data_IF_036358863831
#
_entry.id   IF_036358863831
#
_cell.length_a   1.000
_cell.length_b   1.000
_cell.length_c   1.000
_cell.angle_alpha   90.00
_cell.angle_beta   90.00
_cell.angle_gamma   90.00
#
_symmetry.space_group_name_H-M   'P 1'
#
loop_
_entity.id
_entity.type
_entity.pdbx_description
1 polymer ?
#
# COMPACT_ATOMS: atom_id res chain seq x y z
N UNK A 1 -7.91 -9.85 11.99
CA UNK A 1 -7.44 -10.32 10.33
C UNK A 1 -6.00 -10.70 10.19
N UNK A 2 -5.18 -11.53 10.14
CA UNK A 2 -3.15 -11.49 10.22
C UNK A 2 -2.99 -11.18 8.72
N UNK A 3 -2.84 -9.49 8.64
CA UNK A 3 -1.93 -9.03 7.40
C UNK A 3 -0.59 -9.73 6.99
N UNK A 4 -0.57 -10.67 6.11
CA UNK A 4 0.76 -11.14 5.63
C UNK A 4 1.74 -9.98 5.45
N UNK A 5 3.07 -10.42 5.69
CA UNK A 5 4.10 -9.50 5.31
C UNK A 5 3.93 -9.03 3.90
N UNK A 6 4.45 -7.57 3.83
CA UNK A 6 4.70 -7.41 2.10
C UNK A 6 6.38 -7.43 2.01
N UNK A 7 6.04 -7.83 0.82
CA UNK A 7 7.50 -8.26 0.05
C UNK A 7 7.93 -7.75 -1.33
N UNK A 8 8.84 -7.34 -1.79
CA UNK A 8 8.77 -6.73 -2.87
C UNK A 8 9.85 -8.30 -4.03
N UNK A 9 9.20 -7.93 -5.33
CA UNK A 9 9.31 -9.33 -5.94
C UNK A 9 10.90 -8.83 -6.18
N UNK A 10 11.35 -7.96 -6.53
CA UNK A 10 12.51 -7.71 -7.30
C UNK A 10 13.72 -6.67 -6.19
N UNK A 11 14.36 -7.37 -6.02
CA UNK A 11 15.58 -6.90 -5.09
C UNK A 11 16.59 -5.24 -6.23
N UNK A 12 16.79 -4.42 -5.04
CA UNK A 12 17.63 -3.40 -5.43
C UNK A 12 19.09 -3.86 -6.47
N UNK A 13 19.50 -5.00 -6.06
CA UNK A 13 20.52 -5.47 -7.47
C UNK A 13 20.12 -5.60 -8.69
N UNK A 14 18.90 -6.43 -8.39
CA UNK A 14 18.20 -6.32 -9.56
C UNK A 14 17.67 -5.02 -10.65
N UNK A 15 17.26 -4.35 -9.65
CA UNK A 15 16.55 -3.09 -10.23
C UNK A 15 17.90 -1.99 -11.02
N UNK A 16 19.09 -2.13 -10.53
CA UNK A 16 20.30 -1.22 -11.06
C UNK A 16 20.69 -2.14 -12.51
N UNK A 17 20.18 -3.37 -12.68
CA UNK A 17 21.23 -4.35 -13.59
C UNK A 17 19.71 -3.99 -15.00
N UNK A 18 18.54 -3.97 -14.34
CA UNK A 18 17.69 -3.36 -15.31
C UNK A 18 17.91 -2.14 -15.95
N UNK A 19 17.90 -1.36 -14.79
CA UNK A 19 18.45 0.02 -15.25
C UNK A 19 19.75 0.46 -16.49
N UNK A 20 20.61 -0.10 -16.02
CA UNK A 20 21.57 -0.01 -16.90
C UNK A 20 21.58 -0.99 -18.14
N UNK A 21 20.84 -2.23 -18.53
CA UNK A 21 20.21 -2.45 -19.40
C UNK A 21 19.12 -1.77 -20.65
N UNK A 22 18.19 -1.07 -19.76
CA UNK A 22 17.46 -0.03 -20.36
C UNK A 22 18.23 0.78 -20.93
N UNK A 23 19.02 1.82 -20.15
CA UNK A 23 19.94 2.65 -21.16
C UNK A 23 20.53 2.16 -22.09
N UNK A 24 21.41 1.15 -21.85
CA UNK A 24 22.10 0.55 -23.24
C UNK A 24 21.50 0.27 -24.36
N UNK A 25 19.57 -0.43 -24.11
CA UNK A 25 18.99 -0.23 -24.93
C UNK A 25 18.56 0.80 -25.58
N UNK A 26 18.48 2.05 -25.26
CA UNK A 26 18.24 3.23 -25.17
C UNK A 26 19.39 3.98 -25.97
N UNK A 27 21.06 3.86 -25.74
CA UNK A 27 21.59 4.49 -26.60
C UNK A 27 21.81 3.51 -27.78
N UNK A 28 21.75 2.24 -28.07
CA UNK A 28 21.72 1.14 -29.10
C UNK A 28 20.86 1.96 -30.27
N UNK A 29 19.39 2.60 -29.62
CA UNK A 29 18.41 2.52 -30.56
C UNK A 29 19.09 4.01 -31.06
N UNK A 30 19.18 5.00 -30.12
CA UNK A 30 19.86 6.21 -30.83
C UNK A 30 21.05 6.11 -31.74
N UNK A 31 21.62 5.35 -31.59
CA UNK A 31 23.31 5.46 -31.84
C UNK A 31 22.98 4.62 -33.66
N UNK A 32 21.58 2.99 -33.75
CA UNK A 32 21.07 2.85 -34.54
C UNK A 32 20.14 4.28 -35.70
N UNK A 33 19.45 5.29 -34.84
CA UNK A 33 19.22 6.17 -35.86
C UNK A 33 19.79 7.52 -36.53
N UNK A 34 21.27 7.44 -35.88
CA UNK A 34 22.18 8.55 -36.16
C UNK A 34 22.60 7.94 -37.21
N UNK A 35 23.21 6.62 -37.17
CA UNK A 35 23.98 5.81 -38.35
C UNK A 35 22.93 6.07 -39.35
N UNK A 36 21.59 5.87 -39.33
CA UNK A 36 20.43 5.87 -40.65
C UNK A 36 20.43 6.93 -41.24
N UNK A 37 20.47 8.03 -40.33
CA UNK A 37 20.81 9.67 -40.67
C UNK A 37 21.99 10.40 -41.05
N UNK A 38 22.75 9.28 -41.28
CA UNK A 38 24.21 9.69 -42.07
C UNK A 38 24.40 9.14 -43.34
N UNK A 39 24.15 7.86 -42.95
CA UNK A 39 24.36 6.85 -44.40
C UNK A 39 23.02 6.27 -43.99
N UNK A 40 22.12 6.83 -44.44
CA UNK A 40 20.75 5.82 -45.31
C UNK A 40 21.03 4.61 -46.07
N UNK A 41 22.04 4.63 -47.16
CA UNK A 41 22.72 3.97 -47.77
C UNK A 41 23.01 2.19 -47.20
N UNK A 42 23.53 2.37 -46.23
CA UNK A 42 24.15 1.32 -45.59
C UNK A 42 23.41 0.67 -44.43
N UNK A 43 22.42 1.65 -43.71
CA UNK A 43 21.81 0.82 -42.29
C UNK A 43 20.54 0.53 -43.15
N UNK A 44 19.89 -0.54 -42.70
CA UNK A 44 18.72 -0.82 -43.40
C UNK A 44 17.64 -0.89 -42.26
N UNK A 45 16.36 0.26 -43.11
CA UNK A 45 15.47 1.01 -41.98
C UNK A 45 14.90 -0.49 -41.04
N UNK A 46 14.44 -1.56 -41.48
CA UNK A 46 14.43 -2.89 -40.46
C UNK A 46 15.38 -3.19 -39.68
N UNK A 47 16.69 -2.58 -39.82
CA UNK A 47 17.59 -2.91 -38.00
C UNK A 47 17.09 -1.82 -37.28
N UNK A 48 16.90 -0.21 -38.19
CA UNK A 48 16.13 0.85 -36.82
C UNK A 48 14.84 0.44 -36.32
N UNK A 49 14.26 0.01 -36.92
CA UNK A 49 12.44 -0.75 -36.80
C UNK A 49 13.02 -1.91 -35.63
N UNK A 50 13.91 -2.80 -35.77
CA UNK A 50 14.26 -3.77 -35.26
C UNK A 50 14.93 -3.41 -33.80
N UNK A 51 15.47 -2.20 -33.60
CA UNK A 51 16.15 -1.61 -32.28
C UNK A 51 15.06 -1.26 -31.67
N UNK A 52 13.95 -0.51 -32.39
CA UNK A 52 12.90 0.11 -31.38
C UNK A 52 12.30 -0.77 -30.94
N UNK A 53 11.80 -1.81 -31.64
CA UNK A 53 10.58 -3.17 -31.06
C UNK A 53 11.79 -3.85 -30.10
N UNK A 54 13.16 -4.34 -29.55
CA UNK A 54 13.83 -4.31 -28.90
C UNK A 54 13.80 -3.53 -27.75
N UNK A 55 13.86 -2.43 -27.61
CA UNK A 55 14.06 -1.42 -26.50
C UNK A 55 12.23 -1.15 -26.21
N UNK A 56 11.04 -0.95 -27.00
CA UNK A 56 9.82 -0.81 -26.32
C UNK A 56 9.54 -1.53 -25.83
N UNK A 57 9.84 -3.27 -26.22
CA UNK A 57 8.95 -4.89 -25.32
C UNK A 57 9.93 -4.75 -24.67
N UNK A 58 11.36 -4.57 -24.34
CA UNK A 58 12.33 -4.47 -23.12
C UNK A 58 11.35 -3.47 -21.86
N UNK A 59 11.40 -2.65 -22.35
CA UNK A 59 10.75 -1.88 -21.48
C UNK A 59 9.14 -1.79 -20.23
N UNK A 60 8.52 -2.24 -22.19
CA UNK A 60 6.89 -2.84 -21.41
C UNK A 60 7.09 -3.66 -20.51
N UNK A 61 8.18 -5.11 -20.93
CA UNK A 61 8.29 -6.46 -20.12
C UNK A 61 8.89 -6.23 -18.81
N UNK A 62 9.62 -5.19 -18.70
CA UNK A 62 10.71 -4.89 -17.29
C UNK A 62 10.25 -3.90 -17.05
N UNK A 63 9.76 -2.64 -17.16
CA UNK A 63 9.52 -1.69 -15.95
C UNK A 63 7.84 -1.39 -16.06
N UNK A 64 7.01 -1.07 -17.16
CA UNK A 64 5.53 -1.69 -17.21
C UNK A 64 5.09 -2.18 -16.47
N UNK A 65 4.96 -3.34 -16.37
CA UNK A 65 4.68 -4.28 -15.99
C UNK A 65 4.79 -5.11 -14.55
N UNK A 66 6.15 -4.65 -14.48
CA UNK A 66 7.07 -4.51 -13.07
C UNK A 66 6.70 -3.51 -12.06
N UNK A 67 6.97 -2.24 -12.55
CA UNK A 67 6.47 -0.95 -11.67
C UNK A 67 4.90 -1.29 -11.72
N UNK A 68 3.68 -1.60 -12.29
CA UNK A 68 2.38 -1.24 -12.31
C UNK A 68 1.96 -2.56 -11.19
N UNK A 69 2.96 -3.86 -11.40
CA UNK A 69 2.83 -4.77 -10.35
C UNK A 69 3.01 -4.67 -8.62
N UNK A 70 4.12 -3.85 -8.51
CA UNK A 70 4.65 -3.72 -7.37
C UNK A 70 3.96 -2.26 -6.77
N UNK A 71 3.58 -1.57 -7.44
CA UNK A 71 2.30 -0.40 -6.96
C UNK A 71 1.33 -0.69 -6.71
N UNK A 72 0.94 -1.59 -7.29
CA UNK A 72 -0.91 -2.14 -7.40
C UNK A 72 -0.65 -3.50 -5.89
N UNK A 73 0.52 -3.65 -5.76
CA UNK A 73 0.80 -4.54 -4.72
C UNK A 73 0.43 -4.33 -3.53
N UNK A 74 1.89 -3.00 -3.93
CA UNK A 74 1.84 -1.85 -2.23
C UNK A 74 0.61 -0.79 -2.09
N UNK A 75 0.11 -0.70 -3.17
CA UNK A 75 -0.84 0.22 -2.62
C UNK A 75 -2.70 -0.82 -2.09
N UNK A 76 -2.51 -2.05 -2.86
CA UNK A 76 -3.43 -3.34 -2.38
C UNK A 76 -3.34 -3.61 -1.15
N UNK A 77 -1.78 -3.56 -0.58
CA UNK A 77 -1.51 -3.52 0.98
C UNK A 77 -1.92 -2.45 1.80
N UNK A 78 -1.61 -1.59 1.28
CA UNK A 78 -2.20 -0.19 2.55
C UNK A 78 -3.79 -0.22 2.21
N UNK A 79 -4.74 -0.67 1.44
CA UNK A 79 -5.69 -0.62 1.72
C UNK A 79 -6.42 -2.02 2.63
N UNK A 80 -5.51 -3.07 2.83
CA UNK A 80 -5.99 -4.37 3.60
C UNK A 80 -5.55 -3.26 4.77
N UNK A 81 -4.46 -2.58 5.34
CA UNK A 81 -4.18 -1.97 6.63
C UNK A 81 -5.39 -0.49 6.93
N UNK A 82 -5.90 -0.09 5.92
CA UNK A 82 -6.83 1.14 6.15
C UNK A 82 -8.35 0.08 6.46
N UNK A 83 -8.63 -1.16 5.61
CA UNK A 83 -10.01 -1.48 6.02
C UNK A 83 -9.83 -1.91 7.65
N UNK A 84 -8.50 -2.55 7.72
CA UNK A 84 -8.76 -3.30 9.02
C UNK A 84 -8.70 -2.30 9.80
N UNK A 85 -8.08 -1.07 9.83
CA UNK A 85 -8.61 0.21 10.98
C UNK A 85 -9.83 0.51 10.89
N UNK A 86 -10.49 0.37 9.59
CA UNK A 86 -11.88 1.14 10.31
C UNK A 86 -12.28 -0.09 10.82
N UNK A 87 -12.38 -1.32 10.74
CA UNK A 87 -13.24 -2.51 11.17
C UNK A 87 -12.69 -2.28 12.66
N UNK A 88 -11.31 -1.50 13.14
CA UNK A 88 -11.10 -1.97 14.77
C UNK A 88 -11.74 -0.38 15.79
N UNK A 89 -11.69 0.54 14.57
CA UNK A 89 -12.51 2.17 14.74
C UNK A 89 -13.81 1.40 14.84
N UNK A 90 -14.73 1.06 14.27
CA UNK A 90 -16.07 0.72 13.94
C UNK A 90 -16.60 -0.08 15.45
N UNK A 91 -15.43 -0.95 15.61
CA UNK A 91 -15.76 -2.04 17.26
C UNK A 91 -15.57 -1.19 18.51
N UNK A 92 -14.57 -0.07 18.11
CA UNK A 92 -14.14 1.07 19.50
C UNK A 92 -15.50 1.55 19.80
N UNK A 93 -16.23 1.96 18.61
CA UNK A 93 -17.42 2.90 18.61
C UNK A 93 -18.52 2.23 19.09
N UNK A 94 -18.70 0.62 19.33
CA UNK A 94 -19.91 -0.08 19.56
C UNK A 94 -19.22 -0.34 21.00
N UNK A 95 -18.25 -0.79 21.21
CA UNK A 95 -18.00 -0.93 22.90
C UNK A 95 -17.90 0.02 23.65
N UNK A 96 -17.39 1.46 23.12
CA UNK A 96 -17.73 2.53 23.57
C UNK A 96 -19.31 2.89 23.66
N UNK A 97 -19.85 2.70 22.89
CA UNK A 97 -21.58 3.53 22.72
C UNK A 97 -22.23 1.65 24.04
N UNK A 98 -21.53 0.80 24.10
CA UNK A 98 -21.83 -0.37 25.13
C UNK A 98 -21.33 -0.06 26.80
N UNK A 99 -20.10 0.70 26.42
CA UNK A 99 -19.89 1.01 27.58
C UNK A 99 -20.81 2.19 28.56
N UNK A 100 -21.25 2.98 27.72
CA UNK A 100 -21.94 4.26 27.87
C UNK A 100 -23.07 3.67 28.70
N UNK A 101 -24.03 3.14 27.65
CA UNK A 101 -25.06 2.70 28.04
C UNK A 101 -25.06 1.71 29.83
N UNK A 102 -23.80 0.88 29.85
CA UNK A 102 -23.94 0.40 31.22
C UNK A 102 -23.76 1.03 32.24
N UNK A 103 -23.05 2.38 31.86
CA UNK A 103 -22.81 2.90 33.28
C UNK A 103 -24.11 4.54 33.54
N UNK A 104 -25.02 4.12 32.48
CA UNK A 104 -25.99 4.96 32.71
C UNK A 104 -26.91 4.25 33.33
N UNK A 105 -27.06 2.88 33.31
CA UNK A 105 -28.02 1.44 34.06
C UNK A 105 -27.51 1.62 35.20
N UNK A 106 -26.13 1.81 35.40
CA UNK A 106 -25.71 1.73 36.82
C UNK A 106 -25.68 2.90 37.84
N UNK A 107 -25.94 4.46 37.34
CA UNK A 107 -26.41 5.26 37.87
C UNK A 107 -28.11 5.15 38.01
N UNK A 108 -29.00 4.61 37.43
CA UNK A 108 -30.00 4.65 37.45
C UNK A 108 -31.38 3.02 38.34
N UNK A 109 -30.39 2.23 38.26
CA UNK A 109 -30.67 0.58 38.86
C UNK A 109 -30.16 0.59 40.30
N UNK A 110 -31.21 0.11 41.70
CA UNK A 110 -30.87 -0.13 42.43
C UNK A 110 -30.24 -1.28 42.56
N UNK A 111 -29.13 -1.59 43.31
CA UNK A 111 -28.40 -2.91 43.52
C UNK A 111 -29.09 -4.34 44.03
N UNK A 112 -29.20 -4.85 43.01
CA UNK A 112 -29.48 -6.15 43.20
C UNK A 112 -28.81 -7.52 42.66
N UNK A 113 -28.94 -8.35 43.28
CA UNK A 113 -28.17 -9.70 42.43
C UNK A 113 -28.51 -10.30 41.01
N UNK A 114 -29.70 -9.99 40.75
CA UNK A 114 -30.49 -9.60 39.27
C UNK A 114 -29.55 -8.48 38.54
N UNK A 115 -29.16 -7.44 38.97
CA UNK A 115 -28.70 -5.98 37.77
C UNK A 115 -26.80 -6.58 38.42
N UNK A 116 -26.36 -7.06 39.48
CA UNK A 116 -24.71 -7.49 39.24
C UNK A 116 -24.67 -8.57 38.17
N UNK A 117 -25.91 -9.71 38.04
CA UNK A 117 -25.14 -10.91 37.48
C UNK A 117 -25.37 -9.96 35.65
N UNK A 118 -26.41 -8.87 35.28
CA UNK A 118 -26.48 -7.85 34.29
C UNK A 118 -25.26 -7.76 34.03
N UNK A 119 -24.87 -6.91 35.16
CA UNK A 119 -23.80 -6.25 34.58
C UNK A 119 -22.58 -6.89 34.52
N UNK A 120 -22.19 -7.66 35.27
CA UNK A 120 -20.79 -9.42 35.06
C UNK A 120 -20.68 -9.45 33.49
N UNK A 121 -21.96 -9.60 32.88
CA UNK A 121 -21.95 -10.35 31.59
C UNK A 121 -21.86 -9.53 30.74
N UNK A 122 -22.54 -8.34 31.38
CA UNK A 122 -22.26 -6.52 29.73
C UNK A 122 -20.71 -6.56 29.99
N UNK A 123 -19.59 -6.73 31.00
CA UNK A 123 -18.67 -6.14 31.19
C UNK A 123 -18.01 -7.32 30.72
N UNK A 124 -18.32 -8.31 30.75
CA UNK A 124 -17.45 -9.46 30.30
C UNK A 124 -17.92 -9.55 28.93
N UNK A 125 -18.59 -9.36 28.24
CA UNK A 125 -18.73 -8.72 26.70
C UNK A 125 -17.86 -7.63 26.35
N UNK A 126 -17.76 -6.48 26.87
CA UNK A 126 -16.98 -5.40 26.58
C UNK A 126 -15.33 -5.81 26.86
N UNK A 127 -15.07 -6.72 27.62
CA UNK A 127 -13.94 -6.71 28.06
C UNK A 127 -13.38 -7.93 26.94
N UNK A 128 -13.83 -8.62 26.46
CA UNK A 128 -13.76 -9.69 25.28
C UNK A 128 -13.58 -8.91 23.97
N UNK A 129 -14.65 -7.64 24.00
CA UNK A 129 -14.36 -6.81 22.51
C UNK A 129 -13.10 -6.21 22.39
N UNK A 130 -12.95 -5.21 23.67
CA UNK A 130 -11.61 -4.85 24.07
C UNK A 130 -10.54 -5.48 23.49
N UNK A 131 -10.39 -6.61 24.04
CA UNK A 131 -8.95 -7.68 24.03
C UNK A 131 -9.04 -8.03 22.24
N UNK A 132 -10.54 -8.54 21.82
CA UNK A 132 -10.16 -8.79 20.13
C UNK A 132 -9.55 -7.62 19.74
N UNK A 133 -10.11 -5.91 19.77
CA UNK A 133 -9.70 -5.10 19.13
C UNK A 133 -8.51 -5.41 19.07
N UNK A 134 -7.99 -5.12 20.31
CA UNK A 134 -6.22 -4.98 20.62
C UNK A 134 -5.68 -5.88 19.48
N UNK A 135 -5.62 -7.50 20.14
CA UNK A 135 -5.24 -8.35 18.93
C UNK A 135 -5.40 -8.09 17.20
N UNK A 136 -6.39 -7.10 16.78
CA UNK A 136 -6.47 -6.50 15.51
C UNK A 136 -5.44 -5.26 15.49
N UNK A 137 -5.40 -4.48 16.20
CA UNK A 137 -4.67 -3.23 16.34
C UNK A 137 -2.97 -3.37 16.68
N UNK A 138 -2.74 -4.80 17.12
CA UNK A 138 -1.36 -5.07 17.18
C UNK A 138 -0.85 -5.52 16.00
N UNK A 139 -1.99 -6.53 15.10
CA UNK A 139 -1.78 -7.10 14.02
C UNK A 139 -1.59 -5.54 12.67
N UNK A 140 -2.39 -4.35 12.99
CA UNK A 140 -1.91 -3.46 11.94
C UNK A 140 -1.03 -2.45 12.21
N UNK A 141 -0.40 -2.22 13.44
CA UNK A 141 0.35 -1.74 14.07
C UNK A 141 1.83 -2.42 13.56
N UNK A 142 2.00 -3.52 13.74
CA UNK A 142 3.01 -4.40 12.89
C UNK A 142 3.25 -4.41 11.69
N UNK A 143 1.87 -4.29 10.83
CA UNK A 143 1.78 -4.16 8.96
C UNK A 143 2.36 -2.19 9.13
N UNK A 144 2.07 -1.69 10.06
CA UNK A 144 2.53 0.17 10.16
C UNK A 144 4.48 -0.30 10.02
N UNK A 145 4.60 -0.26 10.88
CA UNK A 145 5.84 -0.83 11.14
C UNK A 145 6.72 -1.57 10.07
N UNK A 146 6.39 -2.56 10.17
CA UNK A 146 7.18 -3.04 8.75
C UNK A 146 7.45 -2.45 7.52
N UNK A 147 6.30 -1.46 7.67
CA UNK A 147 6.19 -0.54 5.87
C UNK A 147 7.28 1.00 6.25
N UNK A 148 7.30 1.36 7.57
CA UNK A 148 8.08 2.17 8.54
C UNK A 148 9.90 1.67 7.77
N UNK A 149 9.64 0.64 8.61
CA UNK A 149 11.38 -0.22 8.62
C UNK A 149 11.57 -0.12 7.23
N UNK A 150 11.17 -1.11 6.19
CA UNK A 150 11.55 -1.36 5.06
C UNK A 150 10.90 -0.69 3.99
N UNK A 151 10.21 0.67 4.55
CA UNK A 151 10.64 1.65 3.63
C UNK A 151 11.21 2.68 2.48
N UNK A 152 12.59 2.55 2.97
CA UNK A 152 13.79 2.36 2.14
C UNK A 152 14.41 1.68 1.40
N UNK A 153 13.54 0.23 1.57
CA UNK A 153 13.85 -1.16 1.18
C UNK A 153 12.72 -1.03 -0.24
N UNK A 154 12.10 -0.19 -0.43
CA UNK A 154 10.62 -0.83 -1.08
C UNK A 154 10.27 0.57 -2.02
N UNK A 155 10.10 1.62 -1.10
CA UNK A 155 8.92 3.26 -1.82
C UNK A 155 10.24 3.57 -2.85
N UNK A 156 11.31 3.38 -2.43
CA UNK A 156 12.10 4.46 -3.19
C UNK A 156 12.59 3.68 -4.57
N UNK A 157 13.07 2.03 -4.48
CA UNK A 157 13.18 1.57 -5.65
C UNK A 157 12.03 1.25 -6.55
N UNK A 158 10.58 1.14 -6.17
CA UNK A 158 9.61 1.70 -6.97
C UNK A 158 9.00 2.95 -7.73
N UNK A 159 9.59 4.39 -6.80
CA UNK A 159 9.43 5.17 -7.01
C UNK A 159 10.90 5.44 -8.57
N UNK A 160 11.83 4.89 -8.19
CA UNK A 160 12.52 5.06 -9.15
C UNK A 160 12.60 3.96 -10.49
N UNK A 161 11.87 2.79 -10.52
CA UNK A 161 11.71 2.06 -11.23
C UNK A 161 10.42 2.71 -12.41
N UNK A 162 9.36 3.36 -11.98
CA UNK A 162 8.38 4.39 -12.41
C UNK A 162 9.32 5.58 -12.85
N UNK A 163 10.26 6.25 -12.42
CA UNK A 163 10.77 6.85 -13.06
C UNK A 163 11.21 7.08 -14.24
N UNK A 164 12.52 5.79 -14.55
CA UNK A 164 13.09 5.01 -15.33
C UNK A 164 12.12 4.52 -16.31
N UNK A 165 11.09 4.25 -15.99
CA UNK A 165 10.15 4.17 -17.39
C UNK A 165 9.70 5.23 -17.77
N UNK A 166 9.23 6.17 -16.96
CA UNK A 166 8.68 7.18 -17.64
C UNK A 166 9.62 8.16 -18.37
N UNK A 167 11.09 7.98 -17.93
CA UNK A 167 12.32 8.99 -18.45
C UNK A 167 12.83 8.24 -19.87
N UNK A 168 12.78 6.80 -19.87
CA UNK A 168 12.49 6.09 -21.03
C UNK A 168 11.61 6.10 -22.48
N UNK A 169 10.39 6.72 -21.80
CA UNK A 169 9.38 6.92 -22.47
C UNK A 169 9.77 8.17 -23.69
N UNK A 170 10.19 9.19 -22.31
CA UNK A 170 10.88 10.92 -23.19
C UNK A 170 11.81 10.23 -24.37
N UNK A 171 12.73 9.66 -23.43
CA UNK A 171 13.96 9.54 -24.64
C UNK A 171 13.63 8.83 -25.91
N UNK A 172 12.95 7.52 -25.69
CA UNK A 172 12.54 6.57 -26.58
C UNK A 172 11.37 7.96 -27.47
N UNK A 173 10.62 8.41 -27.19
CA UNK A 173 9.68 9.53 -28.09
C UNK A 173 10.37 10.41 -28.80
N UNK A 174 11.48 11.01 -28.47
CA UNK A 174 12.14 11.96 -28.77
C UNK A 174 13.21 10.99 -30.26
N UNK A 175 13.76 10.23 -29.97
CA UNK A 175 14.41 9.44 -30.97
C UNK A 175 13.77 8.99 -31.82
N UNK A 176 12.25 8.15 -31.66
CA UNK A 176 11.39 7.83 -32.45
C UNK A 176 11.15 9.24 -33.69
N UNK A 177 10.62 10.66 -32.89
CA UNK A 177 10.04 11.66 -33.42
C UNK A 177 11.48 12.22 -34.45
N UNK A 178 12.30 12.39 -34.21
CA UNK A 178 13.72 12.53 -35.00
C UNK A 178 14.19 11.23 -36.06
N UNK A 179 13.79 10.10 -35.95
CA UNK A 179 13.90 9.17 -36.90
C UNK A 179 12.57 9.20 -38.04
N UNK A 180 11.20 9.97 -37.60
CA UNK A 180 9.83 10.00 -38.33
C UNK A 180 10.55 10.76 -39.52
N UNK A 181 11.37 12.40 -38.74
CA UNK A 181 11.49 13.43 -39.73
C UNK A 181 12.18 12.85 -40.81
N UNK A 182 13.28 12.03 -40.44
CA UNK A 182 13.87 11.37 -41.11
C UNK A 182 13.58 10.59 -42.58
N UNK A 183 12.39 9.54 -42.16
CA UNK A 183 12.06 8.36 -42.70
C UNK A 183 11.18 8.96 -44.10
N UNK A 184 11.43 9.20 -45.40
CA UNK A 184 10.57 9.81 -46.30
C UNK A 184 9.88 8.65 -47.00
N UNK A 185 9.62 7.74 -46.45
CA UNK A 185 8.75 6.33 -47.42
C UNK A 185 8.13 5.43 -46.42
N UNK A 186 6.77 6.03 -46.26
CA UNK A 186 5.94 5.04 -45.62
C UNK A 186 5.37 3.70 -46.13
N UNK A 187 6.13 2.80 -45.20
CA UNK A 187 6.57 1.17 -46.21
C UNK A 187 5.28 0.78 -44.38
N UNK A 188 4.73 -1.13 -44.85
CA UNK A 188 4.22 -1.42 -43.65
C UNK A 188 4.73 -1.51 -42.66
N UNK A 189 6.41 -1.74 -42.31
CA UNK A 189 6.83 -1.91 -41.48
C UNK A 189 6.83 -0.62 -40.71
N UNK A 190 6.65 0.64 -41.26
CA UNK A 190 6.48 2.05 -40.07
C UNK A 190 4.98 1.73 -39.34
N UNK A 191 3.92 1.33 -39.88
CA UNK A 191 2.48 0.86 -39.64
C UNK A 191 2.50 0.06 -38.29
N UNK A 192 3.48 -0.85 -38.30
CA UNK A 192 3.25 -1.99 -37.46
C UNK A 192 4.33 -1.29 -36.56
N UNK A 193 5.27 -0.30 -36.25
CA UNK A 193 6.41 -0.03 -35.63
C UNK A 193 4.81 1.37 -34.80
N UNK A 194 4.51 2.34 -35.55
CA UNK A 194 3.72 3.51 -35.04
C UNK A 194 3.15 2.67 -34.10
N UNK A 195 2.30 1.45 -34.37
CA UNK A 195 1.65 0.65 -33.08
C UNK A 195 1.73 0.21 -31.94
N UNK A 196 3.18 -0.29 -32.50
CA UNK A 196 3.84 -0.39 -31.17
C UNK A 196 4.39 0.60 -30.20
N UNK A 197 4.44 1.51 -30.40
CA UNK A 197 5.18 2.69 -30.39
C UNK A 197 3.75 3.21 -29.47
N UNK A 198 2.82 3.95 -30.03
CA UNK A 198 1.36 3.65 -29.70
C UNK A 198 0.96 3.18 -28.39
N UNK A 199 1.58 1.87 -28.15
CA UNK A 199 0.77 0.52 -26.94
C UNK A 199 1.96 0.94 -26.22
N UNK A 200 2.84 1.11 -26.34
CA UNK A 200 4.28 1.49 -25.73
C UNK A 200 3.56 2.72 -24.37
N UNK A 201 3.68 3.61 -25.16
CA UNK A 201 3.25 4.67 -24.52
C UNK A 201 2.07 4.84 -23.93
N UNK A 202 0.99 4.16 -24.33
CA UNK A 202 -0.30 3.67 -23.34
C UNK A 202 -0.30 2.91 -22.37
N UNK A 203 0.90 1.85 -22.34
CA UNK A 203 0.98 1.42 -21.30
C UNK A 203 2.14 1.48 -20.15
N UNK A 204 2.68 3.11 -20.63
CA UNK A 204 3.38 3.78 -19.81
C UNK A 204 2.46 4.77 -18.91
N UNK A 205 1.27 5.96 -19.57
CA UNK A 205 0.51 6.32 -19.41
C UNK A 205 0.03 5.65 -17.59
N UNK A 206 -0.58 4.60 -17.84
CA UNK A 206 -0.79 4.28 -16.03
C UNK A 206 0.38 4.08 -15.06
N UNK A 207 1.48 4.33 -15.43
CA UNK A 207 2.65 4.93 -14.23
C UNK A 207 2.83 6.33 -13.63
N UNK A 208 2.13 7.43 -14.84
CA UNK A 208 2.12 9.03 -14.91
C UNK A 208 0.98 9.36 -13.76
N UNK A 209 -0.11 8.37 -13.50
CA UNK A 209 -1.18 8.92 -12.59
C UNK A 209 -0.75 8.65 -11.41
N UNK A 210 0.39 8.05 -10.77
CA UNK A 210 0.46 7.83 -9.03
C UNK A 210 1.89 8.91 -9.34
N UNK A 211 2.08 10.11 -9.81
CA UNK A 211 2.92 10.80 -9.98
C UNK A 211 3.16 11.30 -8.27
N UNK A 212 2.27 11.53 -7.67
CA UNK A 212 1.95 11.94 -6.45
C UNK A 212 2.31 10.34 -5.08
N UNK A 213 2.93 9.54 -5.62
CA UNK A 213 3.59 8.54 -4.91
C UNK A 213 5.27 9.14 -5.21
N UNK A 214 5.69 10.27 -5.32
CA UNK A 214 7.02 10.54 -5.79
C UNK A 214 7.40 11.64 -4.20
N UNK A 215 6.06 11.44 -3.37
CA UNK A 215 6.19 12.63 -1.91
C UNK A 215 6.62 11.90 -0.74
N UNK A 216 7.59 10.94 -0.67
CA UNK A 216 8.37 9.94 0.14
C UNK A 216 7.87 10.00 1.50
N UNK A 217 8.72 11.22 1.61
CA UNK A 217 8.78 12.38 2.80
C UNK A 217 7.41 12.36 3.79
N UNK A 218 6.28 12.82 2.78
CA UNK A 218 4.96 13.18 3.15
C UNK A 218 4.34 11.57 3.66
N UNK A 219 4.68 10.53 2.87
CA UNK A 219 4.38 9.24 3.05
C UNK A 219 5.04 8.94 4.54
N UNK A 220 6.00 8.96 4.54
CA UNK A 220 6.50 8.27 5.95
C UNK A 220 5.99 8.95 7.15
N UNK A 221 5.89 10.62 7.20
CA UNK A 221 5.49 10.81 8.03
C UNK A 221 4.06 10.58 8.40
N UNK A 222 3.31 10.68 7.37
CA UNK A 222 1.59 9.96 7.32
C UNK A 222 1.87 8.47 8.20
N UNK A 223 2.95 7.54 8.05
CA UNK A 223 2.77 6.63 8.81
C UNK A 223 3.59 6.43 9.84
N UNK A 224 4.43 7.77 10.42
CA UNK A 224 4.64 7.44 11.63
C UNK A 224 3.36 8.40 12.67
N UNK A 225 2.51 9.39 11.49
CA UNK A 225 1.65 9.74 12.68
C UNK A 225 0.61 8.51 12.92
N UNK A 226 0.35 7.99 11.90
CA UNK A 226 -0.47 6.64 12.56
C UNK A 226 -0.36 5.63 13.11
N UNK A 227 1.03 5.74 13.39
CA UNK A 227 1.74 4.97 14.14
C UNK A 227 1.43 5.53 15.55
N UNK A 228 1.87 7.00 15.79
CA UNK A 228 1.46 7.47 16.87
C UNK A 228 0.34 7.61 17.85
N UNK A 229 -0.54 8.06 16.40
CA UNK A 229 -2.57 7.72 16.77
C UNK A 229 -2.40 6.11 17.84
N UNK A 230 -2.26 4.62 17.17
CA UNK A 230 -2.55 3.75 17.16
C UNK A 230 -2.09 3.32 18.92
N UNK A 231 -0.75 3.77 18.97
CA UNK A 231 -0.22 4.05 20.92
C UNK A 231 -0.91 4.67 21.80
N UNK A 232 -1.57 5.72 20.74
CA UNK A 232 -2.70 6.47 21.83
C UNK A 232 -3.62 5.68 21.89
N UNK A 233 -4.56 5.01 20.83
CA UNK A 233 -5.81 4.63 21.32
C UNK A 233 -5.02 3.72 21.69
N UNK A 234 -4.36 2.51 21.78
CA UNK A 234 -4.06 1.34 22.83
C UNK A 234 -3.51 1.71 24.06
N UNK A 235 -3.11 3.00 24.53
CA UNK A 235 -2.96 3.43 25.73
C UNK A 235 -4.48 3.97 26.30
N UNK A 236 -5.34 4.36 25.45
CA UNK A 236 -7.05 4.34 26.21
C UNK A 236 -7.39 2.77 25.99
N UNK A 237 -7.08 1.82 25.66
CA UNK A 237 -7.63 0.76 25.44
C UNK A 237 -7.45 -0.46 27.04
N UNK A 238 -5.74 0.14 27.01
CA UNK A 238 -5.34 -0.44 28.39
C UNK A 238 -6.12 0.30 29.58
N UNK A 239 -5.94 1.58 29.47
CA UNK A 239 -6.48 2.29 31.16
C UNK A 239 -8.52 1.67 31.27
N UNK A 240 -9.25 1.52 29.75
CA UNK A 240 -10.52 0.69 30.19
C UNK A 240 -10.71 -0.23 30.40
N UNK A 241 -9.59 -1.39 29.91
CA UNK A 241 -9.88 -2.36 29.96
C UNK A 241 -9.22 -2.95 31.97
N UNK A 242 -8.32 -2.02 32.09
CA UNK A 242 -8.02 -1.90 33.52
C UNK A 242 -9.65 -1.56 35.03
N UNK A 243 -9.77 -0.49 34.12
CA UNK A 243 -11.37 -0.22 34.76
C UNK A 243 -12.43 -1.15 34.70
N UNK A 244 -12.79 -1.76 34.02
CA UNK A 244 -13.38 -2.76 33.49
C UNK A 244 -13.59 -3.93 34.50
N UNK A 245 -12.09 -4.04 34.66
CA UNK A 245 -11.64 -5.62 35.77
C UNK A 245 -11.86 -5.09 37.24
N UNK A 246 -11.51 -3.72 37.22
CA UNK A 246 -11.73 -3.35 38.65
C UNK A 246 -13.57 -3.59 39.60
N UNK A 247 -14.38 -3.19 38.05
CA UNK A 247 -15.81 -3.06 38.60
C UNK A 247 -16.00 -4.55 38.31
N UNK A 248 -15.54 -5.65 36.92
CA UNK A 248 -16.07 -6.98 37.44
C UNK A 248 -15.66 -7.41 38.94
N UNK A 249 -13.95 -7.34 39.42
CA UNK A 249 -14.23 -8.11 40.64
C UNK A 249 -14.91 -7.49 41.73
N UNK A 250 -15.49 -6.08 41.62
CA UNK A 250 -16.17 -5.70 42.50
C UNK A 250 -17.67 -6.41 42.34
N UNK A 251 -18.22 -6.47 40.92
CA UNK A 251 -19.51 -6.67 41.06
C UNK A 251 -19.82 -8.27 41.28
N UNK A 252 -18.61 -9.37 40.86
CA UNK A 252 -17.95 -10.75 41.40
C UNK A 252 -18.35 -11.01 43.05
N UNK A 253 -17.58 -9.66 43.71
CA UNK A 253 -17.98 -10.06 44.99
C UNK A 253 -19.31 -9.96 45.32
N UNK A 254 -19.98 -8.77 45.12
CA UNK A 254 -21.61 -8.75 45.39
C UNK A 254 -22.08 -9.90 45.44
N UNK A 255 -21.92 -10.86 44.38
CA UNK A 255 -22.60 -12.06 43.62
C UNK A 255 -22.11 -13.38 44.57
N UNK A 256 -20.91 -13.45 45.02
CA UNK A 256 -20.56 -14.11 45.93
C UNK A 256 -21.37 -13.98 47.55
N UNK A 257 -21.68 -13.02 47.63
CA UNK A 257 -22.37 -12.75 49.40
C UNK A 257 -23.55 -13.56 49.46
N UNK A 258 -23.74 -14.16 50.60
CA UNK A 258 -24.77 -15.06 51.21
C UNK A 258 -25.93 -14.27 50.78
N UNK A 259 -26.80 -14.90 50.36
CA UNK A 259 -28.22 -14.65 49.88
C UNK A 259 -28.93 -13.81 50.87
N UNK A 260 -29.37 -13.77 52.53
CA UNK A 260 -29.48 -13.27 53.37
C UNK A 260 -29.34 -12.10 53.85
N UNK A 261 -28.19 -11.07 52.54
CA UNK A 261 -27.60 -10.10 52.80
C UNK A 261 -27.84 -8.72 51.40
N UNK A 262 -28.74 -9.16 50.84
CA UNK A 262 -29.64 -7.96 50.11
C UNK A 262 -30.69 -8.22 49.75
N UNK A 263 -31.39 -7.06 49.30
CA UNK A 263 -32.40 -6.91 49.08
C UNK A 263 -32.70 -7.38 47.71
N UNK A 264 -34.14 -8.31 47.40
CA UNK A 264 -34.73 -8.90 46.48
C UNK A 264 -34.68 -7.94 45.83
#
# INVERSE_FOLDING_TARGET
MTIKNFQQDLSVESQKVLERLMWAKVASCRAKVDLYMLHAVTEKVSKVMDSFRDCCNFSKDNYASVAAKQVLGYVSYLSQIRDENSAVFDTLVGVGYEYAVLLDSFNNTYETRASAAKAVASLTTLKSGLSQTRERLDGVQSAVTQLNEEFPEYAEPMARLVHTAIFGRVELSSIYAEFLQSSSTANAGMVSLKLLFETFVSTLDILMTPTNLCEVETFQESLRDLQACHDIVRGVQNELELQIEAVLTTAQVLLARPRDTLPS
#
